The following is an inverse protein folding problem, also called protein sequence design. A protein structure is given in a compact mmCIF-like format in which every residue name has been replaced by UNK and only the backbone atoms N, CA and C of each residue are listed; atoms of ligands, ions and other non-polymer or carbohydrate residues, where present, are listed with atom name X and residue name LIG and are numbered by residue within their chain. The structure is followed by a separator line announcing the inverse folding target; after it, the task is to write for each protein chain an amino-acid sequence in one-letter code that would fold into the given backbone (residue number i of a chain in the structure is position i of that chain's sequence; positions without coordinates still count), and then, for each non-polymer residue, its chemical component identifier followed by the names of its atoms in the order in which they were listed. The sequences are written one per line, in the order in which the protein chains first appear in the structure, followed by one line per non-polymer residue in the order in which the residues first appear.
data_IF_496491259377
#
_entry.id   IF_496491259377
#
_cell.length_a   1.000
_cell.length_b   1.000
_cell.length_c   1.000
_cell.angle_alpha   90.00
_cell.angle_beta   90.00
_cell.angle_gamma   90.00
#
_symmetry.space_group_name_H-M   'P 1'
#
loop_
_entity.id
_entity.type
_entity.pdbx_description
1 polymer ?
#
# COMPACT_ATOMS: atom_id res chain seq x y z
N UNK A 1 -8.20 25.07 -6.51
CA UNK A 1 -7.96 23.93 -7.04
C UNK A 1 -7.17 23.30 -7.04
N UNK A 2 -7.08 21.71 -6.23
CA UNK A 2 -5.99 21.18 -5.51
C UNK A 2 -6.13 19.64 -6.55
N UNK A 3 -4.53 19.27 -7.11
CA UNK A 3 -4.67 17.79 -7.71
C UNK A 3 -3.77 17.53 -7.02
N UNK A 4 -4.58 16.03 -6.84
CA UNK A 4 -3.89 14.48 -6.58
C UNK A 4 -3.35 14.17 -7.72
N UNK A 5 -2.06 13.91 -7.35
CA UNK A 5 -1.52 13.01 -8.96
C UNK A 5 -0.47 11.79 -8.63
N UNK A 6 -0.26 10.13 -9.44
CA UNK A 6 0.46 9.56 -9.15
C UNK A 6 -0.52 8.21 -9.02
N UNK A 7 0.09 6.99 -8.83
CA UNK A 7 -0.69 5.11 -8.88
C UNK A 7 0.24 4.35 -9.59
N UNK A 8 -0.38 4.04 -10.50
CA UNK A 8 0.48 2.90 -10.75
C UNK A 8 -0.07 1.31 -10.11
N UNK A 9 -0.02 1.43 -8.83
CA UNK A 9 -0.40 0.53 -8.08
C UNK A 9 -1.08 0.59 -6.81
N UNK A 10 -1.75 -0.14 -6.24
CA UNK A 10 -2.98 -0.27 -5.10
C UNK A 10 -2.46 0.62 -4.25
N UNK A 11 -1.11 0.49 -3.67
CA UNK A 11 -0.53 1.30 -2.54
C UNK A 11 -0.93 2.89 -2.65
N UNK A 12 -0.15 3.04 -4.29
CA UNK A 12 -0.60 4.58 -3.82
C UNK A 12 -1.83 5.16 -4.26
N UNK A 13 -2.58 4.23 -4.40
CA UNK A 13 -4.06 4.56 -5.08
C UNK A 13 -4.27 4.52 -3.64
N UNK A 14 -4.32 3.79 -2.65
CA UNK A 14 -4.84 4.27 -1.66
C UNK A 14 -4.43 5.38 -0.92
N UNK A 15 -3.73 5.49 -0.96
CA UNK A 15 -3.31 7.22 -0.14
C UNK A 15 -3.64 7.97 -1.17
N UNK A 16 -3.79 8.13 -2.59
CA UNK A 16 -4.59 9.00 -2.97
C UNK A 16 -6.12 9.02 -3.06
N UNK A 17 -6.58 7.92 -2.40
CA UNK A 17 -8.49 8.00 -1.60
C UNK A 17 -8.32 8.26 -0.24
N UNK A 18 -7.02 8.62 -0.05
CA UNK A 18 -7.41 9.05 1.69
C UNK A 18 -7.58 10.43 2.02
N UNK A 19 -6.37 11.10 0.67
CA UNK A 19 -6.27 12.70 0.64
C UNK A 19 -7.56 12.93 0.02
N UNK A 20 -8.22 12.44 -1.06
CA UNK A 20 -9.30 12.90 -1.96
C UNK A 20 -10.95 12.97 -0.47
N UNK A 21 -10.98 11.73 -0.04
CA UNK A 21 -11.84 11.59 1.06
C UNK A 21 -11.70 12.37 2.26
N UNK A 22 -10.12 13.00 2.44
CA UNK A 22 -10.22 14.54 3.91
C UNK A 22 -10.63 15.45 2.84
N UNK A 23 -10.04 15.46 1.99
CA UNK A 23 -10.29 17.05 1.06
C UNK A 23 -11.51 17.11 0.76
N UNK A 24 -12.77 16.04 0.80
CA UNK A 24 -14.04 16.21 0.43
C UNK A 24 -14.98 16.69 1.68
N UNK A 25 -14.56 16.34 2.84
CA UNK A 25 -14.95 15.63 4.23
C UNK A 25 -15.00 17.52 4.49
N UNK A 26 -13.82 18.53 3.44
CA UNK A 26 -13.46 19.93 4.09
C UNK A 26 -14.16 20.94 2.65
N UNK A 27 -15.15 19.91 2.08
CA UNK A 27 -16.17 21.10 0.69
C UNK A 27 -14.60 21.03 -0.41
N UNK A 28 -13.47 20.21 -0.71
CA UNK A 28 -13.00 20.44 -1.37
C UNK A 28 -12.54 19.12 -2.15
N UNK A 29 -13.51 18.97 -3.44
CA UNK A 29 -13.32 18.19 -5.00
C UNK A 29 -12.30 18.49 -5.54
N UNK A 30 -11.26 17.21 -5.22
CA UNK A 30 -9.51 17.47 -6.33
C UNK A 30 -9.60 16.92 -7.47
N UNK A 31 -9.09 17.54 -8.46
CA UNK A 31 -8.90 16.72 -9.22
C UNK A 31 -7.97 15.55 -9.50
N UNK A 32 -7.79 14.04 -9.91
CA UNK A 32 -7.22 13.84 -10.22
C UNK A 32 -6.25 13.22 -11.44
N UNK A 33 -4.85 13.38 -11.82
CA UNK A 33 -3.93 12.42 -12.53
C UNK A 33 -3.38 11.78 -12.35
N UNK A 34 -3.72 10.96 -13.32
CA UNK A 34 -3.27 9.36 -12.85
C UNK A 34 -2.54 8.72 -14.44
N UNK A 35 -2.45 7.40 -14.79
CA UNK A 35 -1.81 6.93 -15.93
C UNK A 35 -2.78 6.05 -16.45
N UNK A 36 -2.96 5.90 -17.75
CA UNK A 36 -3.79 4.61 -18.64
C UNK A 36 -3.21 3.46 -18.46
N UNK A 37 -2.12 3.21 -17.86
CA UNK A 37 -0.87 2.03 -17.53
C UNK A 37 -1.49 1.86 -15.70
N UNK A 38 -1.20 0.76 -15.50
CA UNK A 38 -1.51 0.33 -14.20
C UNK A 38 -2.63 0.32 -13.61
N UNK A 39 -3.35 1.08 -12.50
CA UNK A 39 -4.70 0.01 -11.50
C UNK A 39 -5.28 1.28 -11.83
N UNK A 40 -4.84 2.85 -12.04
CA UNK A 40 -5.42 4.18 -11.97
C UNK A 40 -6.93 4.42 -12.14
N UNK A 41 -7.11 3.92 -13.70
CA UNK A 41 -8.48 3.69 -13.75
C UNK A 41 -9.05 2.69 -13.24
N UNK A 42 -8.79 1.68 -13.18
CA UNK A 42 -9.95 0.53 -12.59
C UNK A 42 -10.03 1.05 -11.24
N UNK A 43 -9.16 1.72 -10.27
CA UNK A 43 -9.81 2.59 -8.95
C UNK A 43 -10.88 3.93 -9.05
N UNK A 44 -9.71 4.76 -9.85
CA UNK A 44 -10.75 6.08 -10.18
C UNK A 44 -11.48 6.34 -11.34
N UNK A 45 -11.89 5.33 -12.34
CA UNK A 45 -12.58 5.78 -13.46
C UNK A 45 -14.03 6.47 -13.00
N UNK A 46 -15.21 5.56 -12.54
CA UNK A 46 -15.89 5.65 -11.90
C UNK A 46 -16.18 6.50 -11.23
N UNK A 47 -15.34 6.82 -10.05
CA UNK A 47 -14.94 7.81 -8.33
C UNK A 47 -15.65 9.14 -8.75
N UNK A 48 -16.90 9.46 -8.25
CA UNK A 48 -17.49 11.11 -8.36
C UNK A 48 -16.84 11.91 -6.89
N UNK A 49 -16.13 11.52 -6.27
CA UNK A 49 -15.39 12.13 -4.91
C UNK A 49 -14.36 12.80 -5.90
N UNK A 50 -13.98 12.61 -7.00
CA UNK A 50 -13.22 13.90 -8.18
C UNK A 50 -14.01 14.72 -8.80
N UNK A 51 -13.86 15.99 -8.54
CA UNK A 51 -14.34 16.92 -9.50
C UNK A 51 -13.93 16.34 -11.19
N UNK A 52 -13.12 15.90 -11.42
CA UNK A 52 -12.23 15.87 -12.75
C UNK A 52 -11.43 14.25 -12.75
N UNK A 53 -11.18 13.54 -13.22
CA UNK A 53 -10.03 12.46 -13.81
C UNK A 53 -9.22 12.58 -14.86
N UNK A 54 -7.90 13.09 -15.19
CA UNK A 54 -7.42 12.73 -16.44
C UNK A 54 -6.21 11.96 -16.43
N UNK A 55 -6.30 10.40 -17.39
CA UNK A 55 -5.31 9.58 -17.45
C UNK A 55 -4.71 9.59 -18.40
N UNK A 56 -3.02 9.63 -18.19
CA UNK A 56 -2.45 10.15 -19.37
C UNK A 56 -1.61 8.54 -19.50
N UNK A 57 -0.93 9.00 -21.07
CA UNK A 57 -0.37 7.68 -21.64
C UNK A 57 0.99 7.88 -21.00
N UNK A 58 1.27 7.64 -19.44
CA UNK A 58 2.64 7.49 -19.05
C UNK A 58 3.12 5.99 -18.67
N UNK A 59 4.83 5.87 -18.44
CA UNK A 59 4.91 4.88 -18.54
C UNK A 59 6.66 5.15 -17.92
N UNK A 60 6.58 3.98 -16.69
CA UNK A 60 8.10 4.23 -16.17
C UNK A 60 8.87 4.13 -16.88
N UNK A 61 10.16 4.58 -16.54
CA UNK A 61 11.11 5.40 -16.85
C UNK A 61 12.51 4.34 -16.36
N UNK A 62 12.37 3.60 -15.19
CA UNK A 62 13.29 2.76 -14.80
C UNK A 62 14.07 1.30 -15.05
N UNK A 63 13.58 1.14 -16.02
CA UNK A 63 13.75 -0.04 -16.38
C UNK A 63 14.06 -0.02 -17.88
N UNK A 64 14.10 1.02 -18.36
CA UNK A 64 14.37 1.57 -19.92
C UNK A 64 16.11 1.71 -20.10
N UNK A 65 16.16 1.37 -21.43
CA UNK A 65 17.46 2.00 -21.45
C UNK A 65 17.42 1.70 -23.22
N UNK A 66 18.83 3.03 -23.10
CA UNK A 66 18.77 3.75 -24.68
C UNK A 66 18.09 4.69 -25.07
N UNK A 67 17.70 4.36 -26.26
CA UNK A 67 16.65 5.15 -27.21
C UNK A 67 15.37 5.02 -26.53
N UNK A 68 14.82 3.64 -25.83
CA UNK A 68 13.40 3.77 -25.08
C UNK A 68 13.26 4.57 -23.86
N UNK A 69 14.32 4.73 -23.16
CA UNK A 69 14.66 5.90 -22.25
C UNK A 69 14.44 7.24 -22.54
N UNK A 70 15.49 7.59 -23.25
CA UNK A 70 15.06 9.07 -24.35
C UNK A 70 13.26 9.05 -25.08
N UNK A 71 13.08 8.23 -25.30
CA UNK A 71 11.74 8.62 -25.81
C UNK A 71 10.57 8.87 -24.40
N UNK A 72 10.84 7.91 -23.53
CA UNK A 72 10.20 8.01 -22.09
C UNK A 72 10.44 9.37 -21.80
N UNK A 73 11.41 9.85 -22.00
CA UNK A 73 11.79 11.36 -21.04
C UNK A 73 11.31 12.12 -21.68
N UNK A 74 10.86 12.35 -23.12
CA UNK A 74 10.68 13.12 -24.15
C UNK A 74 8.66 13.18 -24.06
N UNK A 75 8.18 11.51 -23.60
CA UNK A 75 6.91 11.52 -23.49
C UNK A 75 6.25 12.29 -21.94
N UNK A 76 7.66 12.40 -21.05
CA UNK A 76 6.87 12.55 -19.92
C UNK A 76 6.96 14.36 -19.66
N UNK A 77 8.21 14.60 -20.79
CA UNK A 77 7.66 16.34 -20.93
C UNK A 77 6.87 17.00 -21.78
N UNK A 78 5.88 16.38 -22.57
CA UNK A 78 5.04 16.55 -23.25
C UNK A 78 3.35 16.17 -22.27
N UNK A 79 3.66 15.13 -21.53
CA UNK A 79 2.46 15.21 -21.03
C UNK A 79 2.95 16.14 -19.93
N UNK A 80 3.54 17.15 -19.17
CA UNK A 80 4.14 17.72 -18.51
C UNK A 80 3.59 18.97 -18.75
N UNK A 81 3.81 19.53 -20.01
CA UNK A 81 2.59 20.65 -20.97
C UNK A 81 1.05 20.26 -20.82
N UNK A 82 0.76 19.24 -20.97
CA UNK A 82 -0.65 18.95 -21.03
C UNK A 82 -0.86 19.27 -19.75
N UNK A 83 -0.10 18.40 -18.22
CA UNK A 83 -0.85 18.93 -17.39
C UNK A 83 -0.66 20.49 -16.68
N UNK A 84 0.17 21.25 -16.95
CA UNK A 84 0.53 22.56 -17.70
C UNK A 84 -1.09 23.73 -17.86
N UNK A 85 -1.61 23.03 -18.76
CA UNK A 85 -2.83 23.62 -19.71
C UNK A 85 -4.21 23.17 -18.44
N UNK A 86 -4.25 21.98 -18.41
CA UNK A 86 -5.19 21.22 -17.26
C UNK A 86 -5.08 22.26 -16.06
N UNK A 87 -4.26 22.76 -15.45
CA UNK A 87 -3.54 23.36 -14.13
C UNK A 87 -3.88 24.78 -14.61
N UNK A 88 -3.83 25.79 -15.80
CA UNK A 88 -4.15 26.86 -15.92
C UNK A 88 -5.82 27.11 -16.30
N UNK A 89 -6.55 25.91 -16.97
CA UNK A 89 -7.97 25.90 -17.51
C UNK A 89 -8.49 25.66 -15.87
N UNK A 90 -8.20 25.07 -14.86
CA UNK A 90 -9.01 24.86 -13.35
C UNK A 90 -8.32 25.62 -12.51
N UNK A 91 -7.36 26.67 -12.53
CA UNK A 91 -7.19 27.51 -11.34
C UNK A 91 -5.99 26.74 -10.41
N UNK A 92 -5.05 25.43 -10.56
CA UNK A 92 -4.75 24.69 -9.74
C UNK A 92 -3.81 25.65 -8.48
N UNK A 93 -4.22 25.30 -7.22
CA UNK A 93 -3.33 25.87 -6.73
C UNK A 93 -2.52 25.20 -5.53
N UNK A 94 -2.37 23.94 -5.67
CA UNK A 94 -1.57 23.14 -5.19
C UNK A 94 -1.63 21.74 -5.62
N UNK A 95 -0.63 21.02 -5.47
CA UNK A 95 -0.31 19.24 -6.20
C UNK A 95 0.24 18.54 -5.21
N UNK A 96 -0.84 17.35 -4.86
CA UNK A 96 0.14 16.45 -4.00
C UNK A 96 -0.30 15.04 -4.81
N UNK A 97 1.60 14.79 -5.07
CA UNK A 97 2.44 13.37 -5.63
C UNK A 97 1.90 12.63 -4.27
N UNK A 98 1.53 11.79 -4.67
CA UNK A 98 1.37 10.09 -4.14
C UNK A 98 2.61 9.45 -4.39
N UNK A 99 3.42 9.51 -5.30
CA UNK A 99 4.44 8.81 -6.07
C UNK A 99 3.90 7.78 -7.35
N UNK A 100 4.90 7.14 -7.16
CA UNK A 100 4.48 6.11 -8.51
C UNK A 100 4.95 6.71 -9.94
N UNK A 101 5.31 6.37 -10.97
CA UNK A 101 5.62 6.18 -12.42
C UNK A 101 4.61 7.56 -12.93
N UNK A 102 3.11 7.39 -12.84
CA UNK A 102 2.00 8.17 -13.43
C UNK A 102 2.04 9.75 -12.29
N UNK A 103 2.89 9.80 -11.70
CA UNK A 103 2.91 11.32 -10.74
C UNK A 103 3.97 12.25 -11.76
N UNK A 104 4.59 11.62 -12.37
CA UNK A 104 6.41 12.43 -12.89
C UNK A 104 5.36 13.56 -13.98
N UNK A 105 4.63 13.35 -14.66
CA UNK A 105 4.13 14.37 -15.70
C UNK A 105 3.45 15.38 -14.72
N UNK A 106 2.77 15.47 -13.75
CA UNK A 106 1.40 16.30 -13.43
C UNK A 106 3.13 16.93 -11.84
N UNK A 107 3.52 16.43 -11.59
CA UNK A 107 4.64 16.85 -10.77
C UNK A 107 5.78 17.86 -11.62
N UNK A 108 6.07 17.45 -12.51
CA UNK A 108 6.89 18.52 -13.14
C UNK A 108 6.21 19.62 -13.65
N UNK A 109 4.76 19.77 -14.14
CA UNK A 109 4.15 20.53 -14.12
C UNK A 109 4.03 21.37 -13.31
N UNK A 110 3.91 21.07 -11.85
CA UNK A 110 3.56 21.66 -10.86
C UNK A 110 4.89 22.90 -11.01
N UNK A 111 5.72 22.25 -11.08
CA UNK A 111 7.66 22.99 -11.03
C UNK A 111 7.51 23.99 -11.95
N UNK A 112 7.29 23.36 -13.26
CA UNK A 112 7.17 24.66 -14.38
C UNK A 112 6.24 25.74 -14.23
N UNK A 113 5.08 25.47 -13.35
CA UNK A 113 4.10 26.13 -13.37
C UNK A 113 4.24 27.50 -12.33
N UNK A 114 5.25 26.86 -11.18
CA UNK A 114 5.31 27.25 -10.13
C UNK A 114 3.94 27.52 -9.24
N UNK A 115 3.69 26.20 -9.21
CA UNK A 115 2.34 25.74 -8.05
C UNK A 115 2.93 24.87 -7.08
N UNK A 116 2.78 25.37 -5.67
CA UNK A 116 3.30 24.51 -4.89
C UNK A 116 3.01 22.96 -5.28
N UNK A 117 4.29 22.21 -5.15
CA UNK A 117 4.38 20.47 -4.94
C UNK A 117 4.44 20.20 -3.73
N UNK A 118 3.87 19.51 -3.42
CA UNK A 118 3.59 18.45 -2.39
C UNK A 118 3.75 17.03 -2.88
N UNK A 119 4.99 16.00 -2.20
CA UNK A 119 4.82 14.57 -1.92
C UNK A 119 4.59 14.33 -0.49
N UNK A 120 4.25 12.86 -0.88
CA UNK A 120 4.24 11.83 -0.05
C UNK A 120 4.45 10.71 -0.48
N UNK A 121 5.79 10.02 0.74
CA UNK A 121 6.39 8.95 0.22
C UNK A 121 6.14 7.73 1.38
N UNK A 122 5.69 6.79 0.81
CA UNK A 122 4.90 5.62 1.07
C UNK A 122 6.04 4.91 1.76
N UNK A 123 7.24 4.77 1.50
CA UNK A 123 8.04 3.26 1.32
C UNK A 123 9.22 3.90 2.62
N UNK A 124 9.85 2.98 3.21
CA UNK A 124 11.30 3.50 3.79
C UNK A 124 12.48 4.00 2.99
N UNK A 125 12.27 3.42 1.99
CA UNK A 125 13.45 4.10 0.88
C UNK A 125 12.54 5.04 -0.39
N UNK A 126 13.17 5.87 0.02
CA UNK A 126 12.83 7.03 -0.95
C UNK A 126 12.57 6.69 -2.43
N UNK A 127 11.44 6.85 -3.01
CA UNK A 127 11.96 5.87 -4.82
C UNK A 127 12.40 7.38 -5.45
N UNK A 128 13.28 6.66 -6.41
CA UNK A 128 14.00 7.59 -7.84
C UNK A 128 13.61 8.96 -7.99
N UNK A 129 12.29 8.89 -8.08
CA UNK A 129 11.16 10.26 -8.56
C UNK A 129 10.93 11.09 -7.52
N UNK A 130 10.73 11.11 -6.42
CA UNK A 130 10.15 11.60 -5.10
C UNK A 130 12.04 11.52 -4.71
N UNK A 131 13.04 11.50 -4.80
CA UNK A 131 14.23 11.41 -4.34
C UNK A 131 14.75 12.94 -5.70
N UNK A 132 14.20 13.30 -6.57
CA UNK A 132 14.94 14.15 -7.86
C UNK A 132 13.84 14.58 -7.41
N UNK A 133 12.48 14.76 -6.93
CA UNK A 133 11.73 16.00 -6.91
C UNK A 133 11.78 16.55 -5.49
N UNK A 134 12.23 15.87 -4.56
CA UNK A 134 12.20 16.39 -2.85
C UNK A 134 13.09 17.86 -2.63
N UNK A 135 13.68 18.53 -3.40
CA UNK A 135 14.36 19.67 -3.60
C UNK A 135 13.50 20.62 -4.06
N UNK A 136 12.71 20.33 -5.07
CA UNK A 136 11.56 21.49 -5.41
C UNK A 136 10.18 21.05 -4.69
N UNK A 137 9.91 20.26 -3.83
CA UNK A 137 9.09 20.44 -2.84
C UNK A 137 8.52 21.44 -2.10
N UNK A 138 7.32 22.31 -2.18
CA UNK A 138 7.25 22.97 -0.67
C UNK A 138 7.12 22.09 0.55
N UNK A 139 6.58 20.48 0.64
CA UNK A 139 6.39 19.55 1.63
C UNK A 139 6.71 18.41 0.78
N UNK A 140 7.31 17.61 1.99
CA UNK A 140 7.52 16.19 1.70
C UNK A 140 7.27 15.25 3.18
N UNK A 141 6.75 14.23 3.00
CA UNK A 141 5.58 13.82 4.13
C UNK A 141 6.08 12.13 4.05
N UNK A 142 6.38 11.52 4.96
CA UNK A 142 7.15 9.96 5.16
C UNK A 142 6.61 9.76 6.50
N UNK A 143 6.51 8.87 7.24
CA UNK A 143 6.13 8.07 8.01
C UNK A 143 7.69 7.09 8.73
N UNK A 144 8.38 7.38 7.30
CA UNK A 144 10.25 6.66 7.68
C UNK A 144 11.42 7.98 8.06
N UNK A 145 10.12 9.02 7.86
CA UNK A 145 11.75 10.49 8.27
C UNK A 145 11.72 10.94 9.42
N UNK A 146 13.18 10.25 10.15
CA UNK A 146 13.51 10.23 11.30
C UNK A 146 13.78 11.54 11.95
N UNK A 147 13.60 12.65 10.85
CA UNK A 147 14.02 14.03 11.52
C UNK A 147 12.71 14.84 11.61
N UNK A 148 11.92 14.07 10.59
CA UNK A 148 9.96 14.57 10.71
C UNK A 148 8.78 13.81 10.42
N UNK A 149 9.07 12.69 11.12
CA UNK A 149 8.28 11.69 10.84
C UNK A 149 6.55 12.28 10.46
N UNK A 150 5.80 12.09 9.52
CA UNK A 150 4.47 12.01 9.65
C UNK A 150 3.54 10.53 9.78
N UNK A 151 2.91 10.60 10.60
CA UNK A 151 1.29 9.80 10.78
C UNK A 151 1.28 9.16 9.12
N UNK A 152 1.39 7.87 9.07
CA UNK A 152 1.00 7.13 7.51
C UNK A 152 -0.51 7.38 7.45
N UNK A 153 -1.10 7.73 6.24
CA UNK A 153 -2.12 8.58 5.86
C UNK A 153 -3.29 7.08 5.61
N UNK A 154 -3.51 6.40 6.63
CA UNK A 154 -4.53 5.78 6.68
C UNK A 154 -6.23 5.66 6.45
N UNK A 155 -7.01 5.14 5.81
CA UNK A 155 -8.37 5.55 6.12
C UNK A 155 -8.58 4.84 7.36
N UNK A 156 -10.12 5.71 8.07
CA UNK A 156 -10.21 5.78 9.73
C UNK A 156 -10.84 4.49 9.61
N UNK A 157 -11.04 3.81 8.77
CA UNK A 157 -12.38 2.49 9.29
C UNK A 157 -11.02 0.89 9.59
N UNK A 158 -9.91 1.53 9.03
CA UNK A 158 -8.71 0.45 9.64
C UNK A 158 -9.22 0.77 11.09
N UNK A 159 -8.81 1.68 11.67
CA UNK A 159 -8.69 2.04 13.23
C UNK A 159 -9.81 1.71 13.70
N UNK A 160 -11.11 1.99 13.12
CA UNK A 160 -12.63 1.70 13.67
C UNK A 160 -12.48 0.11 13.86
N UNK A 161 -12.05 -0.61 13.03
CA UNK A 161 -12.14 -2.41 13.29
C UNK A 161 -11.05 -2.73 14.24
N UNK A 162 -10.32 -2.01 15.11
CA UNK A 162 -8.41 -2.53 15.62
C UNK A 162 -9.46 -2.81 16.85
N UNK A 163 -8.55 -4.11 17.17
CA UNK A 163 -8.86 -4.86 18.15
C UNK A 163 -7.50 -5.06 18.32
N UNK A 164 -7.59 -6.00 20.04
CA UNK A 164 -6.25 -6.51 20.83
C UNK A 164 -6.20 -7.74 20.58
N UNK A 165 -5.47 -8.33 20.60
CA UNK A 165 -5.45 -9.83 19.91
C UNK A 165 -4.64 -10.64 21.38
N UNK A 166 -5.35 -11.52 21.66
CA UNK A 166 -4.67 -12.14 22.75
C UNK A 166 -4.34 -13.76 22.82
N UNK A 167 -5.57 -14.22 21.71
CA UNK A 167 -5.17 -15.50 21.57
C UNK A 167 -5.25 -15.94 20.34
N UNK A 168 -4.41 -16.82 19.28
CA UNK A 168 -4.75 -17.29 17.76
C UNK A 168 -5.41 -18.38 17.47
N UNK A 169 -6.51 -17.79 16.98
CA UNK A 169 -8.04 -18.61 16.34
C UNK A 169 -7.98 -18.61 14.97
N UNK A 170 -7.42 -16.97 14.61
CA UNK A 170 -7.59 -16.86 13.05
C UNK A 170 -6.00 -16.27 12.51
N UNK A 171 -5.56 -17.14 11.10
CA UNK A 171 -4.38 -16.46 10.26
C UNK A 171 -5.06 -15.72 9.49
N UNK A 172 -4.77 -14.65 8.81
CA UNK A 172 -4.79 -13.84 7.49
C UNK A 172 -3.58 -13.81 6.60
N UNK A 173 -3.84 -14.80 5.34
CA UNK A 173 -2.90 -14.72 4.75
C UNK A 173 -3.44 -13.50 3.67
N UNK A 174 -2.00 -12.19 3.32
CA UNK A 174 -2.24 -11.70 2.40
C UNK A 174 -1.08 -10.96 1.24
N UNK A 175 -1.50 -11.54 -0.21
CA UNK A 175 -0.76 -11.97 -0.91
C UNK A 175 -0.87 -10.52 -1.64
N UNK A 176 -1.64 -9.17 -1.22
CA UNK A 176 -1.89 -7.87 -2.03
C UNK A 176 -2.63 -8.39 -2.96
N UNK A 177 -3.45 -7.37 -4.23
CA UNK A 177 -3.85 -7.23 -5.13
C UNK A 177 -3.94 -7.83 -6.12
N UNK A 178 -2.46 -7.97 -6.54
CA UNK A 178 -2.50 -9.05 -7.35
C UNK A 178 -2.02 -10.43 -7.08
N UNK A 179 -2.20 -10.92 -5.59
CA UNK A 179 -1.62 -12.09 -5.16
C UNK A 179 -0.20 -12.34 -5.34
N UNK A 180 0.13 -13.13 -4.28
CA UNK A 180 1.55 -13.50 -4.01
C UNK A 180 1.80 -14.93 -4.02
N UNK A 181 2.34 -15.78 -5.27
CA UNK A 181 2.54 -17.16 -5.06
C UNK A 181 3.05 -17.97 -4.43
N UNK A 182 4.12 -17.19 -3.67
CA UNK A 182 4.96 -17.35 -2.75
C UNK A 182 4.49 -17.66 -1.52
N UNK A 183 3.19 -16.39 -1.18
CA UNK A 183 2.63 -16.58 0.37
C UNK A 183 1.15 -17.86 0.49
N UNK A 184 0.42 -18.01 -1.15
CA UNK A 184 -0.39 -18.86 -1.57
C UNK A 184 0.13 -20.63 -1.04
N UNK A 185 1.53 -20.82 -1.47
CA UNK A 185 2.01 -22.01 -1.33
C UNK A 185 2.36 -22.04 -0.10
N UNK A 186 3.02 -20.86 0.61
CA UNK A 186 2.99 -21.08 2.36
C UNK A 186 1.54 -21.55 2.74
N UNK A 187 0.55 -20.95 2.52
CA UNK A 187 -0.42 -20.95 3.51
C UNK A 187 -1.03 -23.02 2.90
N UNK A 188 -1.33 -23.32 1.78
CA UNK A 188 -1.35 -24.19 1.78
C UNK A 188 -0.27 -25.54 2.50
N UNK A 189 1.40 -25.21 2.61
CA UNK A 189 2.04 -26.14 3.59
C UNK A 189 1.91 -26.03 5.15
N UNK A 190 0.95 -24.78 5.23
CA UNK A 190 0.86 -24.69 6.60
C UNK A 190 -0.26 -24.96 7.37
N UNK A 191 -1.45 -25.58 6.09
CA UNK A 191 -2.86 -25.82 6.70
C UNK A 191 -2.64 -27.05 6.97
N UNK A 192 -1.65 -28.30 6.78
CA UNK A 192 -2.33 -29.14 8.14
C UNK A 192 -1.87 -28.96 9.38
N UNK A 193 -1.04 -28.06 9.39
CA UNK A 193 -0.58 -27.19 10.62
C UNK A 193 -1.36 -27.16 12.09
N UNK A 194 -1.92 -25.67 11.02
CA UNK A 194 -3.33 -24.83 11.34
C UNK A 194 -4.22 -25.71 11.38
N UNK A 195 -4.74 -26.28 10.72
CA UNK A 195 -5.97 -27.56 11.06
C UNK A 195 -6.15 -28.28 12.01
N UNK A 196 -4.56 -29.40 12.99
CA UNK A 196 -4.40 -29.39 13.78
C UNK A 196 -4.38 -29.06 14.92
N UNK A 197 -4.07 -27.66 14.91
CA UNK A 197 -4.57 -26.57 16.30
C UNK A 197 -5.64 -26.16 16.35
N UNK A 198 -6.38 -26.23 14.99
CA UNK A 198 -7.90 -25.67 15.16
C UNK A 198 -7.62 -24.24 14.64
N UNK A 199 -7.31 -23.80 14.09
CA UNK A 199 -6.39 -22.27 13.49
C UNK A 199 -6.96 -22.33 12.04
N UNK A 200 -8.31 -21.11 12.20
CA UNK A 200 -9.11 -20.93 10.74
C UNK A 200 -8.35 -19.88 10.22
N UNK A 201 -8.46 -20.42 8.59
CA UNK A 201 -7.81 -19.59 7.61
C UNK A 201 -8.62 -18.20 7.24
N UNK A 202 -8.06 -17.48 6.62
CA UNK A 202 -8.49 -16.12 5.85
C UNK A 202 -7.80 -16.22 5.27
N UNK A 203 -7.98 -16.18 3.51
CA UNK A 203 -6.76 -16.04 2.52
C UNK A 203 -6.82 -15.78 1.19
N UNK A 204 -6.44 -14.03 1.00
CA UNK A 204 -6.57 -13.18 0.00
C UNK A 204 -5.37 -13.97 -0.96
N UNK A 205 -6.00 -14.80 -2.26
CA UNK A 205 -5.12 -15.27 -2.97
C UNK A 205 -4.80 -14.67 -4.51
N UNK A 206 -5.41 -13.80 -4.60
CA UNK A 206 -5.39 -12.72 -5.58
C UNK A 206 -6.45 -13.62 -6.83
N UNK A 207 -6.48 -12.89 -8.20
CA UNK A 207 -7.44 -13.77 -9.19
C UNK A 207 -6.48 -14.70 -9.87
N UNK A 208 -5.30 -14.98 -9.88
CA UNK A 208 -5.02 -15.77 -10.56
C UNK A 208 -4.32 -17.73 -9.28
N UNK A 209 -5.44 -18.16 -9.26
CA UNK A 209 -5.04 -19.31 -8.76
C UNK A 209 -6.58 -19.56 -7.65
N UNK A 210 -7.28 -18.95 -7.82
CA UNK A 210 -8.64 -19.35 -6.73
C UNK A 210 -8.81 -21.00 -6.59
N UNK A 211 -9.36 -21.47 -7.81
CA UNK A 211 -9.79 -22.23 -7.74
C UNK A 211 -9.17 -23.60 -7.70
N UNK A 212 -7.70 -23.74 -8.13
CA UNK A 212 -6.91 -24.19 -7.58
C UNK A 212 -6.60 -24.51 -6.07
N UNK A 213 -6.21 -23.23 -5.36
CA UNK A 213 -6.18 -23.46 -4.16
C UNK A 213 -7.41 -23.92 -2.66
N UNK A 214 -8.35 -23.34 -3.62
CA UNK A 214 -9.50 -24.00 -3.23
C UNK A 214 -9.71 -25.38 -2.96
N UNK A 215 -9.48 -26.26 -4.34
CA UNK A 215 -9.23 -27.44 -4.60
C UNK A 215 -8.57 -28.06 -3.59
N UNK A 216 -6.91 -27.79 -3.55
CA UNK A 216 -6.10 -27.86 -2.62
C UNK A 216 -6.71 -27.95 -0.62
N UNK A 217 -7.44 -26.52 -0.62
CA UNK A 217 -7.65 -26.79 0.67
C UNK A 217 -8.93 -27.50 0.83
N UNK A 218 -9.65 -28.09 -0.29
CA UNK A 218 -10.75 -29.34 0.07
C UNK A 218 -10.08 -30.24 0.29
N UNK A 219 -9.11 -30.88 -0.48
CA UNK A 219 -8.44 -32.16 -0.36
C UNK A 219 -7.79 -32.58 1.10
N UNK A 220 -7.29 -31.20 1.67
CA UNK A 220 -7.07 -31.06 2.85
C UNK A 220 -8.09 -30.94 4.17
N UNK A 221 -9.51 -30.88 3.27
CA UNK A 221 -9.97 -30.98 4.49
C UNK A 221 -11.15 -29.92 5.21
N UNK A 222 -10.68 -28.67 4.68
CA UNK A 222 -11.22 -27.18 5.59
C UNK A 222 -12.67 -27.11 4.63
N UNK A 223 -13.00 -26.63 4.77
CA UNK A 223 -14.61 -25.79 5.17
C UNK A 223 -14.85 -24.79 4.74
N UNK A 224 -16.27 -24.18 4.74
CA UNK A 224 -16.58 -22.86 4.76
C UNK A 224 -16.64 -22.53 6.57
N UNK A 225 -16.73 -23.13 7.36
CA UNK A 225 -16.69 -23.34 8.97
C UNK A 225 -14.87 -22.56 9.40
N UNK A 226 -13.89 -23.16 8.50
CA UNK A 226 -13.01 -23.09 8.69
C UNK A 226 -11.81 -22.23 7.90
N UNK A 227 -12.22 -21.51 6.73
CA UNK A 227 -11.33 -21.68 5.47
C UNK A 227 -12.54 -20.39 5.28
N UNK A 228 -11.88 -18.98 4.89
CA UNK A 228 -12.55 -18.02 3.61
C UNK A 228 -11.47 -17.59 2.82
N UNK A 229 -11.25 -18.15 1.41
CA UNK A 229 -11.00 -17.69 0.32
C UNK A 229 -11.24 -17.01 -0.53
N UNK A 230 -10.56 -15.80 -0.62
CA UNK A 230 -11.17 -14.90 -1.76
C UNK A 230 -10.16 -14.31 -2.81
N UNK A 231 -10.43 -13.46 -4.09
CA UNK A 231 -9.47 -13.14 -4.88
C UNK A 231 -9.20 -11.97 -4.45
N UNK A 232 -10.24 -10.85 -3.99
CA UNK A 232 -10.09 -9.62 -3.52
C UNK A 232 -11.15 -9.21 -2.85
N UNK A 233 -10.60 -7.93 -1.89
CA UNK A 233 -11.66 -7.48 -1.06
C UNK A 233 -11.62 -6.03 -1.24
N UNK A 234 -12.98 -5.33 -1.44
CA UNK A 234 -12.91 -3.49 -0.76
C UNK A 234 -12.72 -3.65 0.78
N UNK A 235 -13.70 -4.80 0.96
CA UNK A 235 -13.40 -4.56 2.37
C UNK A 235 -12.81 -5.48 3.44
N UNK A 236 -11.34 -5.04 3.50
CA UNK A 236 -10.11 -5.78 3.67
C UNK A 236 -10.23 -5.51 5.02
N UNK A 237 -10.64 -4.68 5.83
CA UNK A 237 -10.64 -3.92 7.27
C UNK A 237 -11.52 -5.66 8.06
N UNK A 238 -12.59 -5.57 7.16
CA UNK A 238 -13.37 -6.54 7.91
C UNK A 238 -12.66 -8.20 8.33
N UNK A 239 -11.86 -8.30 7.00
CA UNK A 239 -10.86 -9.61 7.26
C UNK A 239 -10.01 -9.68 7.92
N UNK A 240 -9.12 -8.30 8.00
CA UNK A 240 -8.35 -7.98 9.23
C UNK A 240 -8.90 -7.68 10.72
N UNK A 241 -9.75 -7.63 11.04
CA UNK A 241 -10.92 -7.78 12.23
C UNK A 241 -11.10 -8.78 12.84
N UNK A 242 -11.19 -9.93 12.04
CA UNK A 242 -11.40 -11.44 12.20
C UNK A 242 -10.48 -12.33 12.29
N UNK A 243 -9.32 -11.43 12.17
CA UNK A 243 -7.56 -12.01 12.16
C UNK A 243 -7.00 -11.82 13.41
N UNK A 244 -6.17 -12.79 13.75
CA UNK A 244 -5.78 -12.50 15.17
C UNK A 244 -3.69 -12.44 14.56
N UNK A 245 -3.28 -13.09 13.47
CA UNK A 245 -2.09 -12.83 13.15
C UNK A 245 -2.25 -12.84 11.68
N UNK A 246 -1.10 -12.02 11.46
CA UNK A 246 -1.21 -11.55 9.53
C UNK A 246 0.01 -12.42 8.88
N UNK A 247 -0.05 -13.02 7.82
CA UNK A 247 1.13 -13.68 6.85
C UNK A 247 0.88 -12.81 5.69
N UNK A 248 1.79 -11.91 5.39
CA UNK A 248 1.45 -10.69 4.82
C UNK A 248 2.86 -10.23 3.77
N UNK A 249 2.88 -9.94 2.25
CA UNK A 249 3.99 -9.01 2.01
C UNK A 249 3.85 -7.79 2.87
N UNK A 250 4.94 -6.86 2.68
CA UNK A 250 5.25 -5.58 3.34
C UNK A 250 4.99 -4.36 1.95
N UNK A 251 4.31 -4.57 1.46
CA UNK A 251 3.85 -3.64 0.97
C UNK A 251 3.55 -2.19 2.23
N UNK A 252 4.10 -0.95 1.60
CA UNK A 252 3.89 -0.30 2.51
C UNK A 252 2.18 0.17 2.98
N UNK A 253 1.29 0.24 2.08
CA UNK A 253 -0.02 0.62 2.34
C UNK A 253 -0.42 -0.50 3.07
N UNK A 254 -0.40 -2.07 2.77
CA UNK A 254 -0.72 -3.45 3.78
C UNK A 254 -0.33 -2.94 5.12
N UNK A 255 1.13 -3.57 5.17
CA UNK A 255 1.54 -3.08 6.70
C UNK A 255 1.19 -1.74 7.29
N UNK A 256 1.09 -0.86 6.44
CA UNK A 256 0.34 0.52 7.46
C UNK A 256 -1.15 0.37 8.01
N UNK A 257 -1.97 -0.27 6.83
CA UNK A 257 -3.33 -1.11 7.26
C UNK A 257 -3.65 -2.04 8.19
N UNK A 258 -2.08 -3.00 7.99
CA UNK A 258 -1.69 -3.86 9.57
C UNK A 258 -1.58 -3.44 10.90
N UNK A 259 -0.82 -2.47 10.75
CA UNK A 259 -0.77 -1.36 11.94
C UNK A 259 -1.71 -0.76 12.28
N UNK A 260 -3.01 0.16 11.85
CA UNK A 260 -4.09 0.83 11.86
C UNK A 260 -4.84 -0.18 12.68
N UNK A 261 -5.34 -1.45 12.54
CA UNK A 261 -6.37 -2.49 12.88
C UNK A 261 -5.17 -2.90 13.60
N UNK A 262 -4.17 -2.85 14.30
CA UNK A 262 -3.34 -2.92 15.59
C UNK A 262 -3.17 -5.19 15.06
N UNK A 263 -3.11 -5.63 14.26
CA UNK A 263 -3.09 -6.81 13.65
C UNK A 263 -1.41 -7.23 13.63
N UNK A 264 -1.27 -8.08 14.99
CA UNK A 264 -0.30 -8.76 14.64
C UNK A 264 0.83 -9.38 13.43
N UNK A 265 1.65 -9.40 12.58
CA UNK A 265 2.03 -9.69 11.35
C UNK A 265 3.62 -10.29 11.36
N UNK A 266 3.36 -11.36 10.81
CA UNK A 266 4.83 -11.76 10.04
C UNK A 266 5.13 -11.37 8.47
N UNK A 267 6.03 -10.41 8.39
CA UNK A 267 6.06 -9.90 6.72
C UNK A 267 7.02 -11.37 5.96
N UNK A 268 6.77 -11.14 4.66
CA UNK A 268 7.32 -11.82 3.78
C UNK A 268 7.54 -10.88 3.04
N UNK A 269 8.44 -9.86 2.83
CA UNK A 269 9.43 -9.09 1.81
C UNK A 269 9.36 -9.44 0.46
N UNK A 270 8.78 -8.93 -0.60
CA UNK A 270 8.98 -9.29 -2.01
C UNK A 270 10.53 -8.90 -2.64
N UNK A 271 11.29 -10.21 -2.95
CA UNK A 271 12.69 -10.31 -2.83
C UNK A 271 13.20 -9.48 -4.30
N UNK A 272 12.43 -8.95 -4.98
CA UNK A 272 12.62 -8.29 -6.14
C UNK A 272 11.93 -6.89 -6.42
N UNK A 273 12.08 -6.51 -5.00
CA UNK A 273 11.00 -5.17 -4.82
C UNK A 273 12.60 -4.15 -5.00
N UNK A 274 11.89 -2.99 -5.81
CA UNK A 274 13.10 -1.90 -5.94
C UNK A 274 13.48 -1.52 -4.86
N UNK A 275 14.95 -1.55 -4.59
CA UNK A 275 15.82 -0.88 -4.04
C UNK A 275 15.34 -1.91 -2.62
N UNK A 276 14.84 -3.06 -2.38
CA UNK A 276 14.32 -3.88 -1.35
C UNK A 276 13.54 -3.58 -0.48
N UNK A 277 12.50 -2.21 -0.54
CA UNK A 277 11.75 -1.39 0.12
C UNK A 277 10.86 -2.27 0.74
N UNK A 278 9.89 -3.38 0.47
CA UNK A 278 9.43 -4.14 1.58
C UNK A 278 10.34 -4.77 2.70
N UNK A 279 11.74 -5.10 2.37
CA UNK A 279 12.37 -5.65 3.48
C UNK A 279 12.48 -4.35 4.48
N UNK A 280 12.98 -3.40 4.36
CA UNK A 280 13.16 -1.94 5.13
C UNK A 280 11.80 -1.61 5.78
N UNK A 281 10.32 -1.58 4.65
CA UNK A 281 9.46 -1.43 5.47
C UNK A 281 8.99 -1.89 6.82
N UNK A 282 9.36 -3.61 6.58
CA UNK A 282 8.78 -4.41 7.50
C UNK A 282 9.55 -4.62 8.94
N UNK A 283 11.06 -4.07 8.33
CA UNK A 283 12.58 -3.95 9.64
C UNK A 283 11.88 -3.11 10.72
N UNK A 284 11.50 -1.83 10.40
CA UNK A 284 10.99 -0.15 11.21
C UNK A 284 10.29 -1.02 12.18
N UNK A 285 9.27 -2.14 11.92
CA UNK A 285 8.55 -2.80 13.24
C UNK A 285 9.40 -4.15 13.62
N UNK A 286 9.76 -4.69 12.80
CA UNK A 286 10.85 -5.82 13.61
C UNK A 286 12.22 -5.46 14.55
N UNK A 287 12.51 -3.91 14.10
CA UNK A 287 13.86 -3.53 15.35
C UNK A 287 13.02 -3.04 16.55
N UNK A 288 11.33 -2.82 16.62
CA UNK A 288 11.14 -2.42 17.81
C UNK A 288 10.28 -3.41 18.44
N UNK A 289 10.73 -4.95 18.02
CA UNK A 289 10.16 -6.29 18.32
C UNK A 289 8.61 -6.43 18.19
N UNK A 290 7.76 -5.78 16.99
CA UNK A 290 6.33 -5.86 17.17
C UNK A 290 6.04 -6.60 15.74
N UNK A 291 6.65 -6.99 14.95
CA UNK A 291 6.71 -7.88 13.88
C UNK A 291 7.52 -8.54 13.76
N UNK A 292 7.48 -9.72 12.87
CA UNK A 292 8.37 -10.62 12.68
C UNK A 292 8.57 -10.74 10.90
N UNK A 293 9.68 -10.93 10.25
CA UNK A 293 10.21 -11.10 8.89
C UNK A 293 11.01 -12.70 8.83
N UNK A 294 9.77 -12.86 7.44
CA UNK A 294 10.09 -14.54 6.78
C UNK A 294 10.95 -13.63 5.78
N UNK A 295 12.20 -14.62 5.30
CA UNK A 295 12.80 -13.93 3.93
C UNK A 295 12.91 -15.28 2.68
N UNK A 296 12.01 -14.97 2.07
CA UNK A 296 11.72 -15.76 0.65
C UNK A 296 13.43 -16.10 0.22
N UNK A 297 13.82 -17.40 -0.14
CA UNK A 297 14.88 -17.62 -0.85
C UNK A 297 14.19 -18.05 -1.99
N UNK A 298 14.98 -17.34 -3.22
CA UNK A 298 14.18 -17.91 -4.16
C UNK A 298 12.78 -17.52 -4.50
N UNK A 299 12.03 -18.74 -4.74
CA UNK A 299 10.61 -19.69 -4.52
C UNK A 299 9.85 -19.93 -3.49
N UNK A 300 11.45 -20.12 -2.77
CA UNK A 300 10.47 -21.00 -1.73
C UNK A 300 10.48 -20.05 -0.27
N UNK A 301 9.71 -20.53 0.61
CA UNK A 301 9.41 -19.99 2.28
C UNK A 301 10.00 -21.51 3.20
N UNK A 302 10.76 -21.24 3.65
CA UNK A 302 10.59 -22.30 4.75
C UNK A 302 9.65 -22.27 5.85
N UNK A 303 8.59 -23.34 5.74
CA UNK A 303 7.46 -23.14 6.58
C UNK A 303 7.60 -23.79 8.17
N UNK A 304 8.74 -24.38 8.43
CA UNK A 304 8.74 -25.04 10.00
C UNK A 304 9.50 -24.01 10.52
N UNK A 305 10.16 -22.97 9.70
CA UNK A 305 10.74 -21.25 10.14
C UNK A 305 9.21 -20.56 10.46
N UNK A 306 8.32 -20.48 9.74
CA UNK A 306 7.13 -19.99 10.18
C UNK A 306 6.39 -20.18 11.26
N UNK A 307 6.60 -21.30 11.36
CA UNK A 307 5.69 -22.27 12.46
C UNK A 307 6.37 -21.75 13.73
N UNK A 308 7.38 -21.70 13.93
CA UNK A 308 8.33 -21.49 14.86
C UNK A 308 8.06 -20.26 15.54
N UNK A 309 8.00 -19.19 14.35
CA UNK A 309 7.25 -18.06 14.86
C UNK A 309 6.24 -17.52 14.88
N UNK A 310 5.38 -18.47 14.63
CA UNK A 310 3.97 -18.26 14.97
C UNK A 310 4.02 -18.88 16.50
N UNK A 311 4.60 -19.84 16.36
CA UNK A 311 4.42 -20.29 18.12
C UNK A 311 5.28 -19.40 18.72
N UNK A 312 5.80 -18.62 18.99
CA UNK A 312 6.87 -17.56 19.81
C UNK A 312 6.26 -16.23 19.35
N UNK A 313 4.78 -15.78 18.65
CA UNK A 313 4.65 -14.66 18.83
C UNK A 313 3.84 -14.05 19.91
N UNK A 314 4.08 -13.14 20.46
CA UNK A 314 3.28 -12.35 21.54
C UNK A 314 2.21 -11.03 21.19
N UNK A 315 1.39 -12.33 20.87
CA UNK A 315 -0.08 -11.31 20.06
C UNK A 315 -0.49 -9.98 21.03
N UNK A 316 -0.52 -10.74 21.95
CA UNK A 316 -0.87 -9.31 22.76
C UNK A 316 0.05 -7.65 22.90
N UNK A 317 1.17 -7.95 23.63
CA UNK A 317 2.53 -7.39 23.42
C UNK A 317 2.53 -6.51 21.93
N UNK A 318 2.55 -7.02 21.00
CA UNK A 318 2.59 -6.68 19.39
C UNK A 318 1.42 -5.73 19.09
N UNK A 319 0.46 -6.07 19.11
CA UNK A 319 -0.89 -5.74 19.16
C UNK A 319 -1.39 -3.92 19.69
N UNK A 320 -0.66 -4.40 21.15
CA UNK A 320 -0.74 -2.93 22.04
C UNK A 320 0.05 -1.82 21.38
N UNK A 321 1.12 -2.27 21.02
CA UNK A 321 1.78 -1.39 20.73
C UNK A 321 2.09 -0.92 19.65
N UNK A 322 1.19 -1.58 18.40
CA UNK A 322 0.45 -1.53 16.94
C UNK A 322 -0.29 0.40 17.29
N UNK A 323 -1.19 -0.20 17.73
CA UNK A 323 -2.41 0.75 18.80
C UNK A 323 -1.14 2.11 18.96
N UNK A 324 -0.06 2.30 19.62
CA UNK A 324 0.23 3.16 19.92
C UNK A 324 1.57 4.20 18.47
N UNK A 325 2.04 3.15 17.64
CA UNK A 325 2.69 3.47 16.68
C UNK A 325 2.00 4.14 15.76
N UNK A 326 0.86 4.22 15.10
CA UNK A 326 0.08 4.73 14.51
C UNK A 326 -1.29 5.59 14.52
N UNK A 327 -1.49 6.77 14.68
CA UNK A 327 -2.70 7.73 15.15
C UNK A 327 -3.94 7.34 13.93
N UNK A 328 -4.49 7.88 14.10
CA UNK A 328 -5.68 7.94 12.86
C UNK A 328 -5.88 9.80 12.36
N UNK A 329 -4.58 10.49 12.37
CA UNK A 329 -4.84 11.81 12.44
C UNK A 329 -3.83 11.74 11.26
N UNK A 330 -3.31 11.05 10.80
CA UNK A 330 -2.25 10.91 9.42
C UNK A 330 -2.55 12.10 8.14
N UNK A 331 -4.10 11.83 7.77
CA UNK A 331 -4.37 12.05 6.67
C UNK A 331 -4.58 13.41 6.96
N UNK A 332 -5.25 14.16 8.18
CA UNK A 332 -5.54 14.94 8.59
C UNK A 332 -4.49 16.27 8.65
N UNK A 333 -3.39 15.48 9.46
CA UNK A 333 -2.41 16.62 9.68
C UNK A 333 -2.04 17.15 8.20
N UNK A 334 -1.20 15.85 7.11
CA UNK A 334 -0.70 16.32 5.98
C UNK A 334 -1.55 17.29 5.62
N UNK A 335 -3.28 17.10 5.44
CA UNK A 335 -3.68 18.02 4.58
C UNK A 335 -3.61 19.55 5.22
N UNK A 336 -3.93 19.35 6.79
CA UNK A 336 -3.61 20.82 7.58
C UNK A 336 -2.34 21.64 6.90
N UNK A 337 -1.29 20.60 6.63
CA UNK A 337 -0.08 21.40 6.29
C UNK A 337 0.00 21.94 4.87
N UNK A 338 -0.65 21.02 3.97
CA UNK A 338 -0.87 21.52 2.23
C UNK A 338 -1.77 22.62 2.24
N UNK A 339 -2.90 23.14 3.09
CA UNK A 339 -3.54 23.92 3.12
C UNK A 339 -3.72 25.08 3.73
N UNK A 340 -2.61 24.91 4.51
CA UNK A 340 -1.91 26.30 5.61
C UNK A 340 -0.95 26.99 4.62
#
# INVERSE_FOLDING_TARGET
MIVICGGGTGGHLAIARSFCEELNRRDIKPIFIGSTSGQDKFWFENDENFLQKFFLPSSGVVNKRGFAKLKSLTNIVNLALKCRKIFKQNGVKAVISVGGYSAAPAAIAAIISKVPLFIHEQNAVIGKLNKILRPYAKGFFSSYDEASPYPYPVAKKFFDSARVREELKTILFLGGSQGAKAINELAIKLAPYLKEKGINIIHQCGKNGFDELKKKYDELGFNETNLEIFEFSKEIENKMSKADLAISRAGASSLWELCANALPSIFVPFPYAAGNHQFYNAKFLKDKGIAEICLQNGENLDKDEVIRMIENFDLNKSSKALKEILLPNGVKEIIDKILN
#
